data_IF_198803064110
#
_entry.id   IF_198803064110
#
_cell.length_a   1.000
_cell.length_b   1.000
_cell.length_c   1.000
_cell.angle_alpha   90.00
_cell.angle_beta   90.00
_cell.angle_gamma   90.00
#
_symmetry.space_group_name_H-M   'P 1'
#
loop_
_entity.id
_entity.type
_entity.pdbx_description
1 polymer ?
#
# COMPACT_ATOMS: atom_id res chain seq x y z
N UNK A 1 -14.73 -16.36 -15.34
CA UNK A 1 -13.88 -15.35 -14.14
C UNK A 1 -13.86 -15.80 -13.12
N UNK A 2 -12.20 -15.13 -12.74
CA UNK A 2 -11.74 -15.76 -11.62
C UNK A 2 -11.66 -14.64 -10.79
N UNK A 3 -11.99 -14.75 -9.62
CA UNK A 3 -11.83 -13.93 -8.22
C UNK A 3 -10.82 -14.65 -7.36
N UNK A 4 -10.11 -13.37 -7.12
CA UNK A 4 -8.84 -13.87 -6.16
C UNK A 4 -8.82 -12.83 -5.21
N UNK A 5 -8.46 -13.20 -3.55
CA UNK A 5 -8.67 -11.95 -2.64
C UNK A 5 -7.14 -11.53 -2.46
N UNK A 6 -7.55 -10.26 -1.98
CA UNK A 6 -6.13 -9.44 -1.97
C UNK A 6 -4.94 -10.42 -1.04
N UNK A 7 -5.06 -10.26 -0.37
CA UNK A 7 -4.48 -11.33 0.63
C UNK A 7 -3.82 -12.36 0.07
N UNK A 8 -4.22 -12.99 -0.82
CA UNK A 8 -3.69 -14.52 -2.12
C UNK A 8 -2.76 -13.44 -2.54
N UNK A 9 -2.92 -12.69 -3.08
CA UNK A 9 -1.94 -11.64 -4.05
C UNK A 9 -0.69 -10.73 -3.55
N UNK A 10 -1.26 -10.90 -2.48
CA UNK A 10 -0.08 -9.69 -1.53
C UNK A 10 0.66 -10.23 -0.52
N UNK A 11 1.47 -9.61 -0.39
CA UNK A 11 2.57 -9.75 1.22
C UNK A 11 2.64 -8.47 1.74
N UNK A 12 1.77 -9.02 3.00
CA UNK A 12 2.18 -7.71 3.75
C UNK A 12 3.36 -7.63 4.30
N UNK A 13 4.44 -6.52 4.68
CA UNK A 13 5.36 -6.47 4.96
C UNK A 13 5.50 -6.49 6.64
N UNK A 14 6.20 -6.97 7.58
CA UNK A 14 5.88 -6.40 8.59
C UNK A 14 6.22 -4.68 9.39
N UNK A 15 5.83 -4.05 10.02
CA UNK A 15 5.41 -3.29 10.64
C UNK A 15 6.68 -2.31 10.77
N UNK A 16 7.06 -1.32 10.45
CA UNK A 16 8.26 -0.15 10.34
C UNK A 16 8.11 0.00 11.49
N UNK A 17 9.92 0.23 12.22
CA UNK A 17 9.92 0.80 13.68
C UNK A 17 9.97 2.53 13.41
N UNK A 18 9.98 3.27 12.34
CA UNK A 18 10.65 4.69 12.01
C UNK A 18 9.17 5.52 12.27
N UNK A 19 9.38 6.80 13.08
CA UNK A 19 7.90 6.94 13.13
C UNK A 19 8.08 8.39 12.63
N UNK A 20 7.22 8.63 12.02
CA UNK A 20 6.80 9.81 10.94
C UNK A 20 7.63 10.91 11.00
N UNK A 21 7.85 11.46 12.69
CA UNK A 21 8.96 12.38 12.81
C UNK A 21 10.22 12.26 12.01
N UNK A 22 10.89 11.34 12.02
CA UNK A 22 12.43 11.45 11.68
C UNK A 22 12.73 11.62 10.33
N UNK A 23 11.71 11.85 9.29
CA UNK A 23 11.30 12.06 7.62
C UNK A 23 12.14 13.66 7.92
N UNK A 24 12.70 13.50 6.64
CA UNK A 24 13.72 14.74 6.51
C UNK A 24 12.94 15.40 5.11
N UNK A 25 13.87 16.40 5.04
CA UNK A 25 13.05 17.22 3.41
C UNK A 25 13.94 16.38 2.45
N UNK A 26 15.03 16.31 2.52
CA UNK A 26 16.44 16.38 1.46
C UNK A 26 17.26 14.88 1.53
N UNK A 27 16.31 13.85 1.73
CA UNK A 27 17.28 12.76 1.97
C UNK A 27 17.04 11.59 0.51
N UNK A 28 17.93 11.04 0.40
CA UNK A 28 18.03 9.97 -0.83
C UNK A 28 16.96 9.11 -1.10
N UNK A 29 15.96 9.04 0.09
CA UNK A 29 15.14 7.72 -0.42
C UNK A 29 14.13 8.18 -0.02
N UNK A 30 12.32 8.01 -0.77
CA UNK A 30 10.85 8.70 -0.28
C UNK A 30 10.66 7.94 0.67
N UNK A 31 10.38 8.92 1.93
CA UNK A 31 9.78 8.32 2.73
C UNK A 31 8.35 8.62 3.42
N UNK A 32 7.35 7.33 2.86
CA UNK A 32 5.98 7.34 3.17
C UNK A 32 5.60 7.55 4.63
N UNK A 33 4.82 8.50 4.89
CA UNK A 33 3.78 8.27 6.03
C UNK A 33 2.47 8.55 6.12
N UNK A 34 1.78 8.45 6.89
CA UNK A 34 -0.01 8.62 7.08
C UNK A 34 -0.72 9.50 6.43
N UNK A 35 0.34 10.54 5.74
CA UNK A 35 -0.33 11.76 4.92
C UNK A 35 -0.14 11.58 3.56
N UNK A 36 -1.08 12.51 2.71
CA UNK A 36 -1.60 12.05 1.46
C UNK A 36 -0.72 12.48 0.71
N UNK A 37 0.45 13.57 1.05
CA UNK A 37 1.48 14.23 0.14
C UNK A 37 2.98 13.62 0.62
N UNK A 38 3.64 13.28 -0.42
CA UNK A 38 5.34 12.62 0.00
C UNK A 38 5.70 13.88 0.32
N UNK A 39 6.57 13.93 1.17
CA UNK A 39 7.02 15.76 1.80
C UNK A 39 8.23 15.17 2.41
N UNK A 40 8.57 13.93 2.83
CA UNK A 40 9.50 13.50 3.57
C UNK A 40 10.74 12.39 2.67
N UNK A 41 11.74 12.15 3.50
CA UNK A 41 12.41 11.67 2.73
C UNK A 41 13.28 11.13 4.04
N UNK A 42 14.22 10.00 3.67
CA UNK A 42 15.53 9.51 4.66
C UNK A 42 16.61 9.25 3.64
N UNK A 43 17.76 9.16 4.49
CA UNK A 43 19.12 8.15 4.04
C UNK A 43 19.40 7.14 3.84
N UNK A 44 18.45 6.45 4.07
CA UNK A 44 18.09 4.74 4.30
C UNK A 44 17.02 4.11 3.60
N UNK A 45 16.99 3.44 3.00
CA UNK A 45 15.70 2.25 2.64
C UNK A 45 15.23 1.34 3.41
N UNK A 46 14.30 1.35 3.94
CA UNK A 46 13.84 -0.32 4.54
C UNK A 46 13.76 -1.33 3.47
N UNK A 47 12.93 -0.74 2.23
CA UNK A 47 12.50 -2.15 1.17
C UNK A 47 13.12 -1.48 -0.13
N UNK A 48 13.41 -2.56 -1.07
CA UNK A 48 13.41 -2.25 -2.12
C UNK A 48 13.03 -3.23 -3.24
N UNK A 49 11.32 -2.49 -3.44
CA UNK A 49 10.85 -3.63 -4.46
C UNK A 49 9.46 -2.52 -4.75
N UNK A 50 8.47 -2.95 -5.13
CA UNK A 50 6.86 -2.45 -5.75
C UNK A 50 6.33 -2.86 -4.61
N UNK A 51 6.03 -2.40 -4.06
CA UNK A 51 4.26 -2.14 -2.85
C UNK A 51 3.51 -1.01 -3.17
N UNK A 52 2.16 -1.13 -2.77
CA UNK A 52 0.80 -0.19 -2.22
C UNK A 52 1.35 0.16 -0.81
N UNK A 53 1.61 0.98 -0.42
CA UNK A 53 1.98 1.90 1.01
C UNK A 53 0.28 2.89 1.24
N UNK A 54 -0.10 2.12 2.47
CA UNK A 54 -1.73 2.57 3.30
C UNK A 54 -1.46 3.17 4.45
N UNK A 55 -1.95 4.59 4.12
CA UNK A 55 -1.46 4.77 5.72
C UNK A 55 -2.80 4.67 6.31
N UNK A 56 -2.23 4.41 7.57
CA UNK A 56 -3.42 3.99 8.78
C UNK A 56 -4.00 5.23 9.32
N UNK A 57 -3.16 6.23 9.32
CA UNK A 57 -3.89 7.45 9.96
C UNK A 57 -5.12 7.95 9.76
N UNK A 58 -5.91 8.08 10.57
CA UNK A 58 -7.04 9.15 10.25
C UNK A 58 -7.70 9.08 9.17
N UNK A 59 -7.54 9.90 7.74
CA UNK A 59 -8.03 9.51 6.09
C UNK A 59 -7.33 8.08 5.13
N UNK A 60 -8.10 7.44 4.81
CA UNK A 60 -8.04 6.70 4.09
C UNK A 60 -6.68 7.52 2.82
N UNK A 61 -5.18 6.41 2.70
CA UNK A 61 -4.53 7.32 1.45
C UNK A 61 -3.69 5.88 1.01
N UNK A 62 -3.50 6.02 0.04
CA UNK A 62 -2.78 5.19 -0.70
C UNK A 62 -1.71 6.03 -1.96
N UNK A 63 -0.58 4.96 -1.44
CA UNK A 63 0.55 5.44 -2.42
C UNK A 63 1.23 4.06 -3.12
N UNK A 64 1.83 4.59 -4.41
CA UNK A 64 2.56 3.83 -4.73
C UNK A 64 3.69 3.72 -4.65
N UNK A 65 4.47 3.25 -4.20
CA UNK A 65 6.11 2.81 -3.96
C UNK A 65 6.75 2.18 -5.22
N UNK A 66 7.66 1.93 -5.66
CA UNK A 66 8.94 1.67 -6.98
C UNK A 66 10.24 1.81 -6.32
N UNK A 67 10.94 1.00 -6.28
CA UNK A 67 11.96 0.77 -6.13
C UNK A 67 12.58 1.09 -3.91
N UNK A 68 13.82 1.77 -4.14
CA UNK A 68 14.19 2.03 -2.41
C UNK A 68 13.14 2.76 -2.15
N UNK A 69 12.29 2.73 -0.61
CA UNK A 69 11.78 3.46 -0.07
C UNK A 69 11.81 2.93 1.38
N UNK A 70 11.12 3.92 1.84
CA UNK A 70 11.17 3.33 3.84
C UNK A 70 9.23 4.10 3.89
N UNK A 71 8.77 3.30 5.35
CA UNK A 71 7.89 4.35 5.78
C UNK A 71 7.53 3.86 7.27
N UNK A 72 6.60 5.06 7.67
CA UNK A 72 6.38 4.80 9.05
C UNK A 72 5.53 3.67 9.51
N UNK A 73 5.93 3.85 11.45
CA UNK A 73 5.11 3.05 11.75
C UNK A 73 3.60 3.19 11.52
N UNK A 74 2.84 4.46 11.10
CA UNK A 74 1.52 4.06 10.61
C UNK A 74 1.52 3.90 9.56
N UNK A 75 1.86 3.24 8.79
CA UNK A 75 1.46 2.21 7.57
C UNK A 75 1.71 1.51 6.94
N UNK A 76 0.83 0.37 6.65
CA UNK A 76 0.88 -1.18 5.90
C UNK A 76 1.37 -0.89 4.70
N UNK A 77 2.42 -1.54 4.22
CA UNK A 77 3.16 -2.15 3.23
C UNK A 77 2.27 -3.20 2.17
N UNK A 78 2.35 -3.68 1.63
CA UNK A 78 1.66 -4.84 0.34
C UNK A 78 2.52 -4.44 -0.67
N UNK A 79 3.22 -5.73 -0.81
CA UNK A 79 4.27 -6.17 -1.89
C UNK A 79 3.70 -7.27 -2.50
N UNK A 80 3.41 -7.30 -4.29
CA UNK A 80 2.97 -8.24 -5.12
C UNK A 80 3.43 -9.94 -4.47
N UNK A 81 2.71 -11.34 -4.30
CA UNK A 81 3.43 -11.96 -4.21
C UNK A 81 3.70 -12.78 -5.56
N UNK A 82 2.79 -12.07 -6.93
CA UNK A 82 3.15 -12.81 -8.41
C UNK A 82 3.55 -11.47 -9.32
N UNK A 83 4.59 -12.12 -10.01
CA UNK A 83 4.92 -11.33 -11.23
C UNK A 83 3.94 -10.67 -12.15
N UNK A 84 2.88 -11.64 -11.97
CA UNK A 84 1.86 -10.91 -13.45
C UNK A 84 0.94 -9.79 -12.69
N UNK A 85 1.14 -9.29 -11.72
CA UNK A 85 0.04 -8.47 -11.15
C UNK A 85 0.42 -7.18 -11.06
N UNK A 86 0.26 -6.24 -11.91
CA UNK A 86 0.98 -4.90 -11.92
C UNK A 86 -0.03 -4.07 -10.84
N UNK A 87 1.25 -4.21 -9.91
CA UNK A 87 1.05 -3.53 -8.59
C UNK A 87 0.21 -1.82 -9.14
N UNK A 88 0.71 -1.18 -10.29
CA UNK A 88 0.56 0.39 -10.67
C UNK A 88 -1.04 0.36 -11.10
N UNK A 89 -1.42 -1.28 -12.10
CA UNK A 89 -2.85 -0.61 -12.03
C UNK A 89 -3.62 -0.90 -10.82
N UNK A 90 -3.64 -1.86 -9.72
CA UNK A 90 -4.33 -2.20 -8.80
C UNK A 90 -4.10 -0.47 -7.38
N UNK A 91 -2.95 -0.20 -7.78
CA UNK A 91 -3.17 1.59 -7.32
C UNK A 91 -3.94 2.89 -7.76
N UNK A 92 -4.22 2.51 -8.96
CA UNK A 92 -4.99 3.10 -9.83
C UNK A 92 -6.87 2.94 -9.37
N UNK A 93 -6.70 1.78 -9.36
CA UNK A 93 -8.85 0.62 -9.29
C UNK A 93 -8.49 1.14 -7.96
N UNK A 94 -7.58 1.30 -7.05
CA UNK A 94 -7.73 1.77 -5.23
C UNK A 94 -8.00 3.14 -4.86
N UNK A 95 -7.12 3.69 -5.72
CA UNK A 95 -7.48 5.33 -5.98
C UNK A 95 -8.59 5.73 -6.23
N UNK A 96 -9.18 5.56 -7.38
CA UNK A 96 -9.92 5.98 -8.04
C UNK A 96 -11.53 5.71 -7.20
N UNK A 97 -11.42 4.34 -6.15
CA UNK A 97 -12.31 3.78 -5.25
C UNK A 97 -11.94 4.32 -3.89
N UNK A 98 -10.87 5.08 -3.60
CA UNK A 98 -10.88 5.34 -2.21
C UNK A 98 -12.17 5.94 -1.39
N UNK A 99 -12.94 6.44 -1.78
CA UNK A 99 -14.38 6.76 -1.65
C UNK A 99 -14.75 5.99 -1.06
N UNK A 100 -14.93 4.66 -1.69
CA UNK A 100 -16.06 3.61 -1.38
C UNK A 100 -15.03 2.97 0.09
N UNK A 101 -13.73 2.82 0.07
CA UNK A 101 -12.91 2.59 1.29
C UNK A 101 -12.60 3.05 2.13
N UNK A 102 -12.82 2.97 3.21
CA UNK A 102 -12.68 3.68 4.83
C UNK A 102 -11.06 2.82 5.65
N UNK A 103 -10.14 3.62 5.99
CA UNK A 103 -9.14 3.47 6.34
C UNK A 103 -9.42 1.78 6.75
N UNK A 104 -10.08 1.41 8.02
CA UNK A 104 -10.44 0.36 8.10
C UNK A 104 -10.94 -0.81 7.18
N UNK A 105 -10.93 -0.25 6.18
CA UNK A 105 -11.35 -1.61 4.80
C UNK A 105 -10.30 -2.06 4.49
N UNK A 106 -9.14 -0.78 4.25
CA UNK A 106 -7.60 -1.50 3.57
C UNK A 106 -6.76 -2.00 4.85
N UNK A 107 -6.80 -1.88 6.58
CA UNK A 107 -6.61 -2.82 7.43
C UNK A 107 -6.84 -3.68 7.24
N UNK A 108 -8.10 -4.21 6.80
CA UNK A 108 -9.02 -5.68 7.32
C UNK A 108 -8.37 -6.66 6.26
N UNK A 109 -7.11 -5.78 5.04
CA UNK A 109 -6.66 -6.93 4.51
C UNK A 109 -5.78 -8.09 5.15
N UNK A 110 -4.62 -7.30 6.14
CA UNK A 110 -3.84 -7.50 6.82
C UNK A 110 -4.31 -8.77 7.96
N UNK A 111 -5.55 -8.90 8.25
CA UNK A 111 -6.02 -9.95 9.34
C UNK A 111 -6.18 -9.72 11.00
N UNK A 112 -6.34 -8.05 10.83
CA UNK A 112 -7.06 -7.69 11.81
C UNK A 112 -8.37 -8.01 11.98
N UNK A 113 -9.00 -8.85 12.67
CA UNK A 113 -10.58 -8.73 11.73
C UNK A 113 -11.58 -7.59 12.16
N UNK A 114 -12.38 -7.59 11.54
CA UNK A 114 -13.40 -7.35 11.08
C UNK A 114 -14.47 -7.82 10.13
N UNK A 115 -15.63 -8.62 10.10
CA UNK A 115 -16.11 -9.54 8.99
C UNK A 115 -16.67 -8.40 8.05
N UNK A 116 -16.55 -7.80 7.13
CA UNK A 116 -17.25 -7.31 5.57
C UNK A 116 -16.20 -7.73 4.18
N UNK A 117 -16.72 -8.86 4.61
CA UNK A 117 -16.39 -9.63 3.00
C UNK A 117 -16.82 -8.66 1.44
N UNK A 118 -17.26 -7.86 1.53
CA UNK A 118 -17.02 -7.29 0.39
C UNK A 118 -16.10 -6.63 -0.29
N UNK A 119 -14.81 -6.54 -0.03
CA UNK A 119 -13.51 -6.31 -0.51
C UNK A 119 -13.28 -7.57 -1.38
N UNK A 120 -14.14 -7.83 -2.00
CA UNK A 120 -13.61 -9.15 -3.53
C UNK A 120 -13.13 -8.59 -4.93
N UNK A 121 -11.84 -7.93 -4.90
CA UNK A 121 -11.37 -7.63 -6.11
C UNK A 121 -11.15 -8.22 -7.53
N UNK A 122 -11.48 -7.38 -7.83
CA UNK A 122 -11.85 -8.05 -9.82
C UNK A 122 -11.03 -7.36 -10.66
N UNK A 123 -9.71 -8.30 -10.31
CA UNK A 123 -9.01 -7.86 -11.20
C UNK A 123 -8.95 -8.17 -12.87
N UNK A 124 -9.83 -7.84 -13.31
CA UNK A 124 -9.38 -8.03 -14.81
C UNK A 124 -8.35 -8.14 -15.65
N UNK A 125 -7.94 -8.81 -16.17
CA UNK A 125 -6.51 -9.40 -16.56
C UNK A 125 -6.59 -8.46 -18.22
N UNK A 126 -5.69 -7.68 -18.08
CA UNK A 126 -5.98 -6.89 -19.41
C UNK A 126 -6.22 -7.51 -20.48
N UNK A 127 -7.10 -7.46 -21.54
CA UNK A 127 -7.32 -8.27 -22.63
C UNK A 127 -5.88 -8.53 -23.58
N UNK A 128 -5.49 -9.33 -23.40
CA UNK A 128 -4.46 -9.52 -24.40
C UNK A 128 -4.95 -9.17 -25.66
N UNK A 129 -4.54 -8.26 -26.61
CA UNK A 129 -4.62 -7.55 -27.83
C UNK A 129 -4.03 -8.47 -29.21
#
# INVERSE_FOLDING_TARGET
MKTEKFKDLYFFQSKSSIQAGEGISDGEFPFYTSSEKLTKSLNSSQFNTQALVFGTGGKANIHYAKGRFSVSTDCLVASSKQEHVNIKFVYYYLFGNLHIFSTKCLLNFDGVGIADNRAAFRFDSPRSY
#
